data_IF_663439149525
#
_entry.id   IF_663439149525
#
_cell.length_a   1.000
_cell.length_b   1.000
_cell.length_c   1.000
_cell.angle_alpha   90.00
_cell.angle_beta   90.00
_cell.angle_gamma   90.00
#
_symmetry.space_group_name_H-M   'P 1'
#
loop_
_entity.id
_entity.type
_entity.pdbx_description
1 polymer ?
#
# COMPACT_ATOMS: atom_id res chain seq x y z
N UNK A 1 74.87 42.69 69.84
CA UNK A 1 73.87 43.61 68.96
C UNK A 1 75.09 43.43 67.43
N UNK A 2 74.50 42.97 66.64
CA UNK A 2 73.46 43.51 66.00
C UNK A 2 72.40 43.22 65.47
N UNK A 3 71.18 43.54 65.00
CA UNK A 3 69.77 43.88 64.77
C UNK A 3 69.71 42.41 63.25
N UNK A 4 68.53 42.24 63.24
CA UNK A 4 68.24 41.03 62.24
C UNK A 4 66.97 41.64 61.72
N UNK A 5 66.72 42.08 60.18
CA UNK A 5 66.22 42.33 59.23
C UNK A 5 65.38 41.24 59.36
N UNK A 6 63.97 41.78 58.93
CA UNK A 6 62.49 40.83 58.20
C UNK A 6 62.69 40.79 57.11
N UNK A 7 62.87 39.88 56.98
CA UNK A 7 62.68 38.68 55.45
C UNK A 7 61.14 39.31 54.60
N UNK A 8 61.65 39.11 53.78
CA UNK A 8 59.97 40.11 52.61
C UNK A 8 59.49 38.31 52.19
N UNK A 9 59.02 37.83 52.44
CA UNK A 9 57.52 36.60 51.44
C UNK A 9 57.20 37.45 50.83
N UNK A 10 57.88 37.22 49.27
CA UNK A 10 56.76 37.73 48.05
C UNK A 10 55.83 36.60 47.55
N UNK A 11 54.72 36.44 48.17
CA UNK A 11 53.60 35.82 47.65
C UNK A 11 54.04 35.41 46.08
N UNK A 12 54.00 34.90 45.77
CA UNK A 12 53.60 34.53 43.83
C UNK A 12 52.63 33.99 43.97
N UNK A 13 51.97 35.42 43.17
CA UNK A 13 50.56 35.18 42.45
C UNK A 13 49.99 34.46 41.37
N UNK A 14 49.53 33.33 41.89
CA UNK A 14 49.54 32.45 40.73
C UNK A 14 48.75 32.76 39.34
N UNK A 15 48.60 32.55 38.03
CA UNK A 15 47.65 33.68 36.97
C UNK A 15 46.75 32.88 37.12
N UNK A 16 45.73 33.47 36.84
CA UNK A 16 44.25 32.98 36.61
C UNK A 16 44.06 32.99 35.31
N UNK A 17 44.10 31.45 34.99
CA UNK A 17 43.46 30.54 34.31
C UNK A 17 42.18 31.38 32.87
N UNK A 18 42.44 31.90 32.03
CA UNK A 18 42.16 32.25 30.69
C UNK A 18 41.06 31.33 30.66
N UNK A 19 39.98 31.99 31.33
CA UNK A 19 38.73 30.94 30.55
C UNK A 19 38.48 31.36 29.37
N UNK A 20 37.98 29.91 28.53
CA UNK A 20 38.08 29.50 27.33
C UNK A 20 36.73 30.25 26.65
N UNK A 21 37.45 30.71 25.08
CA UNK A 21 36.02 31.52 24.72
C UNK A 21 35.06 30.85 24.77
N UNK A 22 34.22 30.91 25.05
CA UNK A 22 32.80 30.24 24.60
C UNK A 22 32.70 30.64 23.18
N UNK A 23 32.57 29.79 22.09
CA UNK A 23 32.10 29.72 20.87
C UNK A 23 30.67 30.40 20.62
N UNK A 24 29.79 31.13 20.57
CA UNK A 24 28.69 31.75 20.05
C UNK A 24 28.23 30.54 18.97
N UNK A 25 27.09 29.91 19.58
CA UNK A 25 26.45 28.39 18.75
C UNK A 25 25.42 29.51 18.02
N UNK A 26 26.18 30.03 16.54
CA UNK A 26 24.81 30.81 15.93
C UNK A 26 23.67 30.10 15.58
N UNK A 27 22.82 29.53 15.81
CA UNK A 27 21.31 29.86 16.50
C UNK A 27 20.68 29.95 15.19
N UNK A 28 21.09 30.80 13.80
CA UNK A 28 20.77 31.19 12.97
C UNK A 28 20.66 30.56 11.63
N UNK A 29 21.37 29.69 11.94
CA UNK A 29 21.14 28.87 10.94
C UNK A 29 20.11 27.64 10.89
N UNK A 30 19.52 27.30 11.86
CA UNK A 30 18.57 26.00 12.08
C UNK A 30 17.45 26.45 11.13
N UNK A 31 16.73 27.71 10.86
CA UNK A 31 15.53 27.94 10.65
C UNK A 31 15.66 27.39 9.04
N UNK A 32 16.08 27.93 8.26
CA UNK A 32 16.55 28.16 6.78
C UNK A 32 16.32 26.07 6.43
N UNK A 33 17.70 25.58 7.08
CA UNK A 33 17.73 24.08 6.80
C UNK A 33 16.65 23.54 7.45
N UNK A 34 15.55 24.04 8.38
CA UNK A 34 14.59 23.05 8.91
C UNK A 34 13.48 23.15 7.60
N UNK A 35 13.22 24.97 7.51
CA UNK A 35 12.25 24.84 5.92
C UNK A 35 12.55 24.18 4.63
N UNK A 36 14.12 24.09 4.00
CA UNK A 36 14.79 23.15 3.23
C UNK A 36 14.20 21.60 3.30
N UNK A 37 14.79 20.85 4.52
CA UNK A 37 14.33 19.75 5.05
C UNK A 37 12.93 19.55 5.08
N UNK A 38 11.80 20.38 5.14
CA UNK A 38 10.57 20.22 4.91
C UNK A 38 10.30 20.28 3.49
N UNK A 39 10.40 21.08 2.93
CA UNK A 39 10.35 21.26 1.68
C UNK A 39 10.75 19.92 0.62
N UNK A 40 11.69 19.09 0.92
CA UNK A 40 12.37 18.32 0.36
C UNK A 40 12.15 17.01 0.52
N UNK A 41 11.43 17.08 2.07
CA UNK A 41 10.43 15.53 2.67
C UNK A 41 9.04 15.81 1.86
N UNK A 42 8.13 17.03 1.78
CA UNK A 42 7.08 16.85 0.91
C UNK A 42 7.13 16.95 -0.57
N UNK A 43 7.94 17.19 -0.50
CA UNK A 43 8.27 17.13 -2.40
C UNK A 43 8.83 15.17 -2.84
N UNK A 44 9.45 14.87 -1.83
CA UNK A 44 9.42 13.29 -2.04
C UNK A 44 8.58 12.77 -1.40
N UNK A 45 7.64 13.01 -0.38
CA UNK A 45 6.43 12.62 -0.03
C UNK A 45 5.06 12.65 -1.21
N UNK A 46 5.53 13.55 -2.08
CA UNK A 46 4.28 14.10 -3.06
C UNK A 46 4.99 13.22 -4.19
N UNK A 47 6.20 13.23 -4.48
CA UNK A 47 6.59 12.25 -5.66
C UNK A 47 6.05 10.66 -5.50
N UNK A 48 6.26 10.02 -4.13
CA UNK A 48 5.83 8.65 -3.89
C UNK A 48 4.80 8.31 -3.88
N UNK A 49 3.69 9.43 -3.56
CA UNK A 49 2.02 9.57 -3.74
C UNK A 49 2.11 9.47 -5.10
N UNK A 50 2.72 9.95 -6.35
CA UNK A 50 1.85 10.13 -7.40
C UNK A 50 2.42 9.67 -8.61
N UNK A 51 3.67 8.94 -8.38
CA UNK A 51 4.34 7.95 -8.79
C UNK A 51 4.16 6.29 -8.34
N UNK A 52 4.02 6.14 -7.11
CA UNK A 52 3.85 4.66 -6.82
C UNK A 52 2.03 4.07 -6.57
N UNK A 53 1.42 5.28 -6.24
CA UNK A 53 0.27 5.35 -6.09
C UNK A 53 -0.94 6.10 -7.03
N UNK A 54 -2.08 4.95 -7.25
CA UNK A 54 -2.69 6.13 -8.61
C UNK A 54 -4.33 6.43 -7.45
N UNK A 55 -4.61 7.13 -7.67
CA UNK A 55 -5.98 7.22 -6.75
C UNK A 55 -7.06 6.76 -8.10
N UNK A 56 -8.26 5.71 -7.79
CA UNK A 56 -9.07 5.51 -8.49
C UNK A 56 -10.52 5.80 -8.08
N UNK A 57 -11.28 5.91 -9.04
CA UNK A 57 -12.81 5.56 -8.18
C UNK A 57 -13.86 4.18 -9.07
N UNK A 58 -14.31 3.73 -7.62
CA UNK A 58 -14.57 2.62 -8.07
C UNK A 58 -16.06 2.95 -9.04
N UNK A 59 -15.89 2.24 -9.75
CA UNK A 59 -17.79 2.51 -10.52
C UNK A 59 -17.47 0.92 -10.92
N UNK A 60 -19.63 1.04 -10.32
CA UNK A 60 -19.99 -0.33 -10.55
C UNK A 60 -20.34 -1.22 -8.80
N UNK A 61 -20.82 -2.21 -8.85
CA UNK A 61 -21.15 -2.69 -7.55
C UNK A 61 -20.53 -4.11 -7.47
N UNK A 62 -19.56 -4.62 -8.53
CA UNK A 62 -19.20 -5.93 -8.79
C UNK A 62 -18.13 -5.97 -7.63
N UNK A 63 -17.89 -5.35 -6.51
CA UNK A 63 -16.78 -5.23 -5.42
C UNK A 63 -17.64 -5.50 -4.19
N UNK A 64 -18.50 -5.16 -3.90
CA UNK A 64 -19.41 -4.98 -2.91
C UNK A 64 -19.42 -6.31 -2.38
N UNK A 65 -20.01 -6.07 -0.89
CA UNK A 65 -19.48 -5.25 -0.12
C UNK A 65 -18.36 -4.72 0.22
N UNK A 66 -16.84 -5.53 -0.38
CA UNK A 66 -15.74 -4.64 0.10
C UNK A 66 -15.30 -3.80 -0.24
N UNK A 67 -16.29 -3.52 -1.92
CA UNK A 67 -15.64 -2.04 -2.43
C UNK A 67 -17.31 -1.13 -2.85
N UNK A 68 -17.94 -0.71 -2.41
CA UNK A 68 -18.67 0.18 -2.64
C UNK A 68 -18.51 1.03 -4.34
N UNK A 69 -19.59 1.28 -4.64
CA UNK A 69 -19.72 2.26 -5.55
C UNK A 69 -19.54 3.44 -5.31
N UNK A 70 -18.71 4.53 -5.89
CA UNK A 70 -18.20 5.73 -6.49
C UNK A 70 -17.00 5.68 -4.98
N UNK A 71 -16.60 4.55 -4.43
CA UNK A 71 -15.62 4.99 -3.12
C UNK A 71 -14.34 5.26 -3.93
N UNK A 72 -13.46 5.65 -3.69
CA UNK A 72 -12.15 6.32 -3.97
C UNK A 72 -11.17 5.59 -3.33
N UNK A 73 -10.12 4.69 -4.35
CA UNK A 73 -9.16 3.76 -3.52
C UNK A 73 -7.58 4.39 -3.96
N UNK A 74 -7.23 4.08 -3.17
CA UNK A 74 -5.27 4.10 -3.60
C UNK A 74 -5.00 2.76 -4.51
N UNK A 75 -4.45 2.50 -5.43
CA UNK A 75 -3.64 1.00 -6.48
C UNK A 75 -2.27 1.48 -6.27
N UNK A 76 -1.71 0.47 -5.61
CA UNK A 76 -0.71 0.44 -5.49
C UNK A 76 -0.28 -0.56 -7.22
N UNK A 77 0.57 0.54 -7.70
CA UNK A 77 1.15 0.14 -9.25
C UNK A 77 2.55 -0.91 -9.15
N UNK A 78 3.51 -0.40 -8.10
CA UNK A 78 4.77 -1.34 -7.85
C UNK A 78 4.60 -2.34 -7.08
N UNK A 79 3.72 -2.69 -6.47
CA UNK A 79 3.50 -3.61 -5.76
C UNK A 79 4.07 -5.18 -6.29
N UNK A 80 3.37 -5.03 -7.56
CA UNK A 80 3.95 -6.53 -8.15
C UNK A 80 5.06 -6.78 -9.18
N UNK A 81 5.90 -5.42 -9.12
CA UNK A 81 7.19 -5.54 -9.29
C UNK A 81 8.33 -6.28 -8.20
N UNK A 82 8.02 -5.84 -6.72
CA UNK A 82 8.39 -6.51 -5.66
C UNK A 82 7.76 -8.05 -5.04
N UNK A 83 6.53 -7.95 -5.14
CA UNK A 83 5.86 -8.82 -4.67
C UNK A 83 5.34 -9.97 -5.31
N UNK A 84 4.99 -11.25 -5.22
CA UNK A 84 3.92 -12.10 -6.15
C UNK A 84 2.44 -11.41 -5.87
N UNK A 85 1.77 -12.01 -6.61
CA UNK A 85 0.13 -11.55 -6.53
C UNK A 85 -0.22 -12.95 -6.12
N UNK A 86 -1.18 -12.15 -5.19
CA UNK A 86 -1.76 -13.52 -3.94
C UNK A 86 -2.81 -13.42 -4.16
N UNK A 87 -3.38 -15.12 -4.07
CA UNK A 87 -4.92 -15.12 -3.30
C UNK A 87 -5.68 -14.65 -3.18
N UNK A 88 -6.43 -13.67 -2.93
CA UNK A 88 -7.15 -13.07 -1.85
C UNK A 88 -7.58 -11.36 -2.61
N UNK A 89 -5.80 -10.94 -3.53
CA UNK A 89 -5.59 -9.68 -3.51
C UNK A 89 -6.67 -9.18 -4.24
N UNK A 90 -6.88 -7.98 -4.45
CA UNK A 90 -7.88 -7.16 -5.10
C UNK A 90 -7.33 -6.41 -6.19
N UNK A 91 -7.35 -6.78 -7.26
CA UNK A 91 -6.44 -6.87 -8.43
C UNK A 91 -7.10 -5.53 -9.10
N UNK A 92 -6.88 -4.47 -10.01
CA UNK A 92 -6.81 -3.92 -10.93
C UNK A 92 -6.11 -3.98 -12.37
N UNK A 93 -6.77 -4.70 -13.41
CA UNK A 93 -6.24 -4.53 -14.53
C UNK A 93 -7.12 -4.50 -15.75
N UNK A 94 -6.63 -4.18 -17.08
CA UNK A 94 -7.42 -3.83 -18.43
C UNK A 94 -8.26 -5.38 -18.49
N UNK A 95 -9.19 -4.81 -19.29
CA UNK A 95 -10.34 -5.69 -19.48
C UNK A 95 -10.11 -6.33 -20.47
N UNK A 96 -9.39 -8.27 -20.84
CA UNK A 96 -8.54 -8.62 -21.82
C UNK A 96 -9.66 -8.10 -23.41
N UNK A 97 -11.14 -8.44 -23.33
CA UNK A 97 -11.64 -7.93 -24.34
C UNK A 97 -11.89 -6.61 -24.66
N UNK A 98 -11.93 -5.61 -23.84
CA UNK A 98 -11.73 -4.29 -24.06
C UNK A 98 -10.50 -3.28 -23.35
N UNK A 99 -9.34 -3.43 -23.69
CA UNK A 99 -8.26 -2.97 -23.16
C UNK A 99 -8.49 -1.36 -22.68
N UNK A 100 -9.53 -0.62 -23.24
CA UNK A 100 -9.98 0.82 -22.85
C UNK A 100 -10.31 1.09 -21.94
N UNK A 101 -11.06 0.07 -21.08
CA UNK A 101 -11.62 -0.25 -19.63
C UNK A 101 -10.68 -1.10 -18.58
N UNK A 102 -11.28 -0.94 -17.53
CA UNK A 102 -10.49 -1.12 -16.42
C UNK A 102 -11.30 -2.54 -15.33
N UNK A 103 -11.13 -2.94 -14.84
CA UNK A 103 -11.46 -3.61 -13.85
C UNK A 103 -11.05 -3.72 -12.31
N UNK A 104 -11.72 -4.26 -11.63
CA UNK A 104 -11.27 -4.46 -10.19
C UNK A 104 -11.88 -5.72 -9.89
N UNK A 105 -11.23 -6.36 -9.44
CA UNK A 105 -11.76 -7.86 -9.32
C UNK A 105 -10.72 -8.71 -8.38
N UNK A 106 -11.27 -9.44 -7.44
CA UNK A 106 -10.84 -10.56 -6.30
C UNK A 106 -9.99 -11.76 -6.97
N UNK A 107 -8.89 -12.05 -6.76
CA UNK A 107 -8.04 -13.45 -6.76
C UNK A 107 -8.31 -14.17 -6.07
N UNK A 108 -8.63 -15.68 -6.89
CA UNK A 108 -9.43 -16.98 -6.66
C UNK A 108 -8.80 -17.59 -6.81
N UNK A 109 -8.10 -18.17 -8.16
CA UNK A 109 -7.35 -19.10 -9.00
C UNK A 109 -6.11 -18.20 -9.10
N UNK A 110 -4.84 -18.92 -8.79
CA UNK A 110 -3.71 -18.58 -9.09
C UNK A 110 -3.42 -19.81 -10.51
N UNK A 111 -2.32 -19.75 -10.74
CA UNK A 111 -1.62 -20.26 -12.05
C UNK A 111 -1.23 -21.78 -11.61
N UNK A 112 -2.18 -22.72 -12.80
CA UNK A 112 -2.38 -24.31 -12.18
C UNK A 112 -3.04 -24.55 -11.26
N UNK A 113 -3.75 -23.93 -10.68
CA UNK A 113 -4.67 -24.27 -9.98
C UNK A 113 -6.12 -24.69 -11.22
N UNK A 114 -6.76 -25.46 -10.11
CA UNK A 114 -8.19 -25.86 -10.69
C UNK A 114 -9.39 -25.47 -10.17
N UNK A 115 -9.82 -24.75 -10.73
CA UNK A 115 -11.10 -23.83 -10.15
C UNK A 115 -12.27 -24.77 -10.71
N UNK A 116 -13.59 -24.77 -10.06
CA UNK A 116 -14.44 -25.19 -10.43
C UNK A 116 -15.46 -24.51 -9.03
N UNK A 117 -17.04 -24.39 -9.86
CA UNK A 117 -17.53 -23.29 -9.04
C UNK A 117 -18.86 -24.62 -8.91
N UNK A 118 -19.70 -25.31 -8.21
CA UNK A 118 -21.12 -25.87 -7.62
C UNK A 118 -22.31 -24.94 -7.24
N UNK A 119 -23.62 -24.76 -7.52
CA UNK A 119 -24.44 -23.56 -6.93
C UNK A 119 -23.66 -22.66 -6.14
N UNK A 120 -22.79 -21.85 -6.57
CA UNK A 120 -22.38 -20.70 -6.37
C UNK A 120 -20.59 -20.70 -4.85
N UNK A 121 -20.80 -22.27 -4.90
CA UNK A 121 -19.51 -22.57 -4.34
C UNK A 121 -18.76 -22.34 -4.75
N UNK A 122 -17.45 -21.96 -4.45
CA UNK A 122 -15.90 -21.94 -4.92
C UNK A 122 -15.36 -23.23 -4.68
N UNK A 123 -14.75 -23.66 -5.36
CA UNK A 123 -13.84 -24.75 -5.02
C UNK A 123 -12.57 -24.23 -5.35
N UNK A 124 -11.27 -24.56 -4.95
CA UNK A 124 -9.61 -24.61 -5.28
C UNK A 124 -9.38 -26.08 -5.38
N UNK A 125 -8.76 -26.56 -6.08
CA UNK A 125 -7.87 -27.98 -6.21
C UNK A 125 -8.68 -29.05 -5.71
N UNK A 126 -10.02 -29.09 -5.56
CA UNK A 126 -10.78 -29.65 -5.10
C UNK A 126 -11.44 -29.26 -3.64
N UNK A 127 -11.18 -27.99 -2.89
CA UNK A 127 -11.21 -28.20 -1.69
C UNK A 127 -12.37 -26.60 -1.63
N UNK A 128 -13.28 -26.70 -0.80
CA UNK A 128 -14.01 -25.56 -0.67
C UNK A 128 -13.01 -24.25 -0.07
N UNK A 129 -13.00 -23.02 -1.02
CA UNK A 129 -12.74 -21.79 -0.68
C UNK A 129 -13.14 -21.46 0.56
N UNK A 130 -12.63 -20.91 1.31
CA UNK A 130 -13.52 -20.06 2.73
C UNK A 130 -13.71 -18.27 2.22
N UNK A 131 -15.13 -18.18 1.69
CA UNK A 131 -15.30 -17.17 1.61
C UNK A 131 -16.26 -16.07 2.26
N UNK A 132 -15.88 -15.97 3.29
CA UNK A 132 -16.42 -15.13 4.94
C UNK A 132 -16.72 -13.89 3.86
N UNK A 133 -15.52 -13.20 3.45
CA UNK A 133 -16.22 -12.20 2.94
C UNK A 133 -17.16 -11.85 1.93
N UNK A 134 -17.92 -12.66 1.48
CA UNK A 134 -19.05 -12.90 0.57
C UNK A 134 -20.27 -13.03 1.52
N UNK A 135 -21.07 -11.58 1.44
CA UNK A 135 -22.28 -12.60 2.92
C UNK A 135 -23.30 -13.09 1.65
N UNK A 136 -24.15 -13.53 1.95
CA UNK A 136 -25.66 -14.83 1.29
C UNK A 136 -26.27 -13.81 0.38
N UNK A 137 -25.82 -12.41 0.33
CA UNK A 137 -27.30 -11.45 -0.06
C UNK A 137 -26.24 -11.19 -1.67
N UNK A 138 -24.81 -11.09 -1.61
CA UNK A 138 -23.97 -10.83 -2.90
C UNK A 138 -23.49 -12.63 -3.10
N UNK A 139 -24.06 -13.77 -2.79
CA UNK A 139 -23.98 -14.99 -3.40
C UNK A 139 -24.84 -14.67 -5.07
N UNK A 140 -24.47 -16.06 -5.93
CA UNK A 140 -25.73 -16.79 -7.03
C UNK A 140 -25.34 -18.10 -6.57
N UNK A 141 -26.25 -18.92 -7.76
CA UNK A 141 -26.19 -20.20 -7.69
C UNK A 141 -25.45 -20.56 -9.04
N UNK A 142 -25.17 -19.78 -9.78
CA UNK A 142 -24.06 -20.07 -10.75
C UNK A 142 -23.12 -21.39 -10.93
N UNK A 143 -22.99 -22.18 -11.93
CA UNK A 143 -21.83 -23.11 -11.53
C UNK A 143 -20.77 -22.88 -12.97
N UNK A 144 -19.88 -23.06 -12.50
CA UNK A 144 -18.42 -23.35 -13.84
C UNK A 144 -17.40 -24.79 -13.62
N UNK A 145 -17.73 -24.99 -14.70
CA UNK A 145 -16.89 -26.07 -14.83
C UNK A 145 -15.71 -26.37 -14.33
N UNK A 146 -14.89 -27.37 -13.52
CA UNK A 146 -13.52 -27.36 -13.79
C UNK A 146 -12.47 -26.97 -14.53
N UNK A 147 -11.98 -25.61 -14.58
CA UNK A 147 -10.29 -25.61 -15.43
C UNK A 147 -9.64 -25.18 -14.91
N UNK A 148 -8.54 -25.35 -15.47
CA UNK A 148 -6.82 -24.79 -15.15
C UNK A 148 -7.00 -23.48 -15.20
N UNK A 149 -6.24 -23.29 -13.86
CA UNK A 149 -5.88 -21.67 -14.53
C UNK A 149 -4.70 -21.73 -15.32
N UNK A 150 -4.28 -20.91 -16.25
CA UNK A 150 -3.25 -21.08 -17.27
C UNK A 150 -2.08 -20.26 -16.24
N UNK A 151 -1.00 -20.69 -16.75
CA UNK A 151 0.40 -19.91 -16.77
C UNK A 151 0.45 -18.62 -16.81
N UNK A 152 1.08 -17.93 -15.76
CA UNK A 152 1.28 -16.48 -15.99
C UNK A 152 -0.53 -15.30 -15.94
N UNK A 153 -1.58 -16.37 -15.40
CA UNK A 153 -2.88 -16.50 -15.53
C UNK A 153 -3.53 -15.98 -14.28
N UNK A 154 -4.24 -15.74 -13.86
CA UNK A 154 -5.27 -15.56 -12.69
C UNK A 154 -6.60 -15.54 -12.68
N UNK A 155 -7.31 -16.17 -11.55
CA UNK A 155 -8.49 -16.99 -11.83
C UNK A 155 -9.20 -15.29 -11.11
N UNK A 156 -10.03 -14.81 -11.61
CA UNK A 156 -10.73 -13.19 -10.81
C UNK A 156 -12.49 -13.71 -10.65
N UNK A 157 -12.78 -13.49 -9.55
CA UNK A 157 -14.45 -13.23 -9.51
C UNK A 157 -14.46 -11.45 -8.71
N UNK A 158 -15.57 -11.44 -9.23
CA UNK A 158 -15.93 -10.11 -8.07
C UNK A 158 -16.72 -10.49 -6.61
N UNK A 159 -16.76 -9.42 -5.72
CA UNK A 159 -17.56 -10.41 -4.69
C UNK A 159 -18.88 -10.24 -4.50
N UNK A 160 -19.20 -9.65 -5.16
CA UNK A 160 -21.10 -9.50 -5.63
C UNK A 160 -21.10 -10.73 -7.14
N UNK A 161 -21.07 -11.53 -6.31
CA UNK A 161 -21.03 -12.70 -7.04
C UNK A 161 -22.58 -12.50 -7.81
N UNK A 162 -23.84 -12.18 -7.96
CA UNK A 162 -24.63 -11.79 -8.70
C UNK A 162 -24.68 -11.08 -9.93
N UNK A 163 -23.51 -9.99 -9.85
CA UNK A 163 -23.62 -8.57 -10.19
C UNK A 163 -22.25 -8.68 -10.91
N UNK A 164 -21.33 -9.59 -11.19
CA UNK A 164 -19.96 -9.23 -12.10
C UNK A 164 -20.29 -9.82 -12.73
N UNK A 165 -19.30 -9.25 -13.85
CA UNK A 165 -19.04 -10.12 -15.06
C UNK A 165 -17.13 -10.32 -14.87
N UNK A 166 -17.12 -10.96 -14.43
CA UNK A 166 -15.45 -11.59 -13.80
C UNK A 166 -15.09 -13.05 -15.04
N UNK A 167 -13.77 -14.19 -14.42
CA UNK A 167 -13.57 -15.27 -14.93
C UNK A 167 -14.41 -16.29 -15.13
N UNK A 168 -15.80 -16.00 -14.74
CA UNK A 168 -17.01 -17.04 -15.14
C UNK A 168 -17.16 -16.61 -16.89
N UNK A 169 -17.05 -15.37 -17.30
CA UNK A 169 -17.61 -14.28 -18.29
C UNK A 169 -16.15 -14.53 -19.40
N UNK A 170 -15.48 -14.09 -19.21
CA UNK A 170 -14.46 -14.17 -19.99
C UNK A 170 -13.06 -15.10 -19.58
N UNK A 171 -13.13 -15.50 -19.33
CA UNK A 171 -11.80 -16.75 -18.74
C UNK A 171 -10.63 -16.12 -17.86
N UNK A 172 -9.39 -16.36 -17.47
CA UNK A 172 -8.59 -16.22 -16.77
C UNK A 172 -7.82 -15.09 -17.33
N UNK A 173 -7.76 -14.01 -16.11
CA UNK A 173 -6.72 -12.91 -16.54
C UNK A 173 -5.56 -12.95 -16.78
N UNK A 174 -4.32 -12.61 -18.12
CA UNK A 174 -3.03 -13.21 -17.87
C UNK A 174 -2.45 -11.93 -17.00
N UNK A 175 -1.30 -11.93 -16.79
CA UNK A 175 -0.34 -10.88 -15.91
C UNK A 175 -0.02 -9.81 -16.00
N UNK A 176 0.15 -9.60 -17.60
CA UNK A 176 0.46 -8.63 -18.22
C UNK A 176 -0.62 -7.25 -18.35
N UNK A 177 -2.26 -8.12 -17.91
CA UNK A 177 -3.09 -6.51 -18.30
C UNK A 177 -3.30 -6.33 -16.64
N UNK A 178 -2.91 -7.42 -15.63
CA UNK A 178 -2.78 -6.98 -13.95
C UNK A 178 -1.54 -5.17 -14.04
N UNK A 179 -2.09 -4.11 -13.63
CA UNK A 179 -1.35 -3.29 -13.38
C UNK A 179 -1.19 -2.43 -11.77
N UNK A 180 -1.91 -3.10 -10.66
CA UNK A 180 -2.01 -3.02 -9.72
C UNK A 180 -3.24 -4.21 -8.58
N UNK A 181 -2.81 -2.97 -7.17
CA UNK A 181 -3.34 -3.68 -6.07
C UNK A 181 -4.04 -2.82 -5.46
N UNK A 182 -5.74 -3.12 -5.40
CA UNK A 182 -6.31 -2.02 -4.54
C UNK A 182 -5.66 -2.24 -2.88
N UNK A 183 -5.32 -0.92 -2.00
CA UNK A 183 -4.39 -1.38 -0.74
C UNK A 183 -5.25 -0.61 0.12
N UNK A 184 -5.90 0.75 -0.12
CA UNK A 184 -6.37 1.73 1.14
C UNK A 184 -7.87 2.63 0.17
N UNK A 185 -8.67 2.67 0.95
CA UNK A 185 -10.09 3.24 0.70
C UNK A 185 -9.86 4.68 1.25
N UNK A 186 -9.96 5.50 0.59
CA UNK A 186 -9.94 7.21 1.35
C UNK A 186 -10.99 8.33 1.42
N UNK A 187 -11.66 7.86 0.29
CA UNK A 187 -12.99 8.19 0.37
C UNK A 187 -14.26 7.08 0.27
N UNK A 188 -15.44 7.36 1.17
CA UNK A 188 -16.03 8.31 2.00
C UNK A 188 -15.13 8.47 3.19
N UNK A 189 -15.62 8.62 4.21
CA UNK A 189 -14.77 9.38 5.20
C UNK A 189 -15.33 7.92 6.35
N UNK A 190 -16.35 6.88 6.15
CA UNK A 190 -16.40 6.04 7.17
C UNK A 190 -15.96 4.75 6.21
N UNK A 191 -15.07 4.79 5.22
CA UNK A 191 -14.75 3.50 4.41
C UNK A 191 -13.40 3.71 4.37
N UNK A 192 -12.57 4.73 5.00
CA UNK A 192 -11.25 4.71 5.33
C UNK A 192 -10.49 3.50 6.14
N UNK A 193 -9.56 3.10 5.26
CA UNK A 193 -9.27 1.42 6.05
C UNK A 193 -8.15 1.08 4.41
N UNK A 194 -7.72 -0.19 5.34
CA UNK A 194 -7.37 -0.78 3.82
C UNK A 194 -8.31 -1.76 3.59
N UNK A 195 -8.18 -1.83 2.01
CA UNK A 195 -9.00 -2.68 1.14
C UNK A 195 -8.52 -4.85 1.25
N UNK A 196 -9.48 -5.21 2.08
CA UNK A 196 -9.52 -6.72 2.46
C UNK A 196 -10.06 -7.32 1.14
#
# INVERSE_FOLDING_TARGET
MPEISPDQTQAAALPLAASKPEIPVRVRAGFGIWVRDLIISLAISAFIIIFLYQPVKVEGTSMMPSLEDQERIFVNKFVYRLEPIERGDIVVFRYPRDPSKSYIKRVIGMAGDKIRIDGGQVYVNGQALDESYVPLEYTDSRSYPETVVPAQSYFVLGDHRSMSNDSRDFGSVNQSFIYGKAVFGYWPMDKLGRVR
#
